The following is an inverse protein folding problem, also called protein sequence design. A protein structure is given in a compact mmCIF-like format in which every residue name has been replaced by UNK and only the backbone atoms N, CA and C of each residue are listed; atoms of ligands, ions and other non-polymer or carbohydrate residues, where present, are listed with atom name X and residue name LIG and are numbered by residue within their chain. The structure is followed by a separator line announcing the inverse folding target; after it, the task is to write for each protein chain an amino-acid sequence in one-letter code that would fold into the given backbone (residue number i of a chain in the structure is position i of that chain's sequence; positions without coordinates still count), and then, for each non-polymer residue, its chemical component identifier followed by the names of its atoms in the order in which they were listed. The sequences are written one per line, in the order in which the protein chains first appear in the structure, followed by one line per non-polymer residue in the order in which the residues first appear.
data_IF_471240898314
#
_entry.id   IF_471240898314
#
_cell.length_a   1.000
_cell.length_b   1.000
_cell.length_c   1.000
_cell.angle_alpha   90.00
_cell.angle_beta   90.00
_cell.angle_gamma   90.00
#
_symmetry.space_group_name_H-M   'P 1'
#
loop_
_entity.id
_entity.type
_entity.pdbx_description
1 polymer ?
#
# COMPACT_ATOMS: atom_id res chain seq x y z
N UNK A 1 -26.16 17.29 -32.39
CA UNK A 1 -25.00 17.52 -31.67
C UNK A 1 -25.69 17.31 -30.23
N UNK A 2 -26.55 16.85 -29.84
CA UNK A 2 -26.82 16.57 -28.43
C UNK A 2 -26.72 15.15 -28.24
N UNK A 3 -26.62 14.29 -29.07
CA UNK A 3 -26.65 12.59 -28.93
C UNK A 3 -25.14 12.39 -28.73
N UNK A 4 -23.93 13.19 -29.61
CA UNK A 4 -22.69 13.20 -29.21
C UNK A 4 -22.59 13.63 -27.60
N UNK A 5 -23.03 14.21 -26.96
CA UNK A 5 -23.02 14.85 -26.17
C UNK A 5 -22.79 13.62 -24.98
N UNK A 6 -24.38 12.73 -25.18
CA UNK A 6 -24.56 11.51 -24.42
C UNK A 6 -23.52 10.26 -24.37
N UNK A 7 -23.07 10.48 -25.94
CA UNK A 7 -21.20 9.20 -25.88
C UNK A 7 -20.45 9.61 -24.83
N UNK A 8 -20.06 11.09 -25.00
CA UNK A 8 -18.87 11.82 -24.35
C UNK A 8 -19.08 11.34 -22.44
N UNK A 9 -20.42 12.11 -22.25
CA UNK A 9 -20.92 11.57 -20.97
C UNK A 9 -20.25 10.10 -20.61
N UNK A 10 -21.13 9.17 -21.27
CA UNK A 10 -20.82 7.98 -20.67
C UNK A 10 -19.05 7.28 -20.58
N UNK A 11 -19.10 8.01 -22.07
CA UNK A 11 -17.09 7.94 -21.77
C UNK A 11 -16.36 8.04 -21.04
N UNK A 12 -16.70 9.75 -20.57
CA UNK A 12 -16.31 10.16 -19.41
C UNK A 12 -16.59 9.23 -17.84
N UNK A 13 -17.51 8.64 -17.50
CA UNK A 13 -18.52 8.37 -16.69
C UNK A 13 -17.39 6.71 -16.43
N UNK A 14 -17.34 6.13 -17.99
CA UNK A 14 -16.62 5.17 -17.85
C UNK A 14 -14.85 4.88 -17.88
N UNK A 15 -14.21 6.23 -17.74
CA UNK A 15 -12.98 6.78 -18.11
C UNK A 15 -12.60 6.95 -16.45
N UNK A 16 -13.42 7.74 -15.76
CA UNK A 16 -13.41 8.02 -14.38
C UNK A 16 -13.72 6.52 -13.42
N UNK A 17 -14.43 6.12 -13.96
CA UNK A 17 -14.67 4.41 -13.43
C UNK A 17 -13.58 3.54 -13.37
N UNK A 18 -12.82 3.23 -14.43
CA UNK A 18 -11.90 2.91 -15.18
C UNK A 18 -10.47 3.28 -14.33
N UNK A 19 -10.52 4.63 -14.36
CA UNK A 19 -9.27 5.02 -13.40
C UNK A 19 -9.63 4.71 -12.01
N UNK A 20 -10.75 4.93 -11.44
CA UNK A 20 -10.74 4.55 -9.84
C UNK A 20 -10.56 3.37 -9.72
N UNK A 21 -11.37 1.83 -10.52
CA UNK A 21 -10.37 1.08 -10.30
C UNK A 21 -9.05 0.71 -10.57
N UNK A 22 -8.46 1.58 -11.48
CA UNK A 22 -6.91 1.34 -11.64
C UNK A 22 -6.25 1.56 -10.54
N UNK A 23 -6.45 2.22 -9.98
CA UNK A 23 -5.64 3.33 -8.73
C UNK A 23 -5.86 2.65 -7.77
N UNK A 24 -7.02 1.97 -7.39
CA UNK A 24 -7.12 0.45 -6.36
C UNK A 24 -6.53 -1.00 -6.58
N UNK A 25 -6.07 -0.58 -7.81
CA UNK A 25 -5.20 -1.48 -8.11
C UNK A 25 -3.54 -1.49 -8.49
N UNK A 26 -3.52 -0.38 -8.33
CA UNK A 26 -2.19 0.41 -8.65
C UNK A 26 -1.30 -0.27 -7.39
N UNK A 27 -0.41 -1.17 -6.81
CA UNK A 27 0.60 -1.81 -6.52
C UNK A 27 0.31 -2.69 -5.50
N UNK A 28 -0.08 -4.14 -5.97
CA UNK A 28 0.81 -4.98 -5.78
C UNK A 28 1.87 -5.68 -7.18
N UNK A 29 2.85 -4.86 -6.53
CA UNK A 29 4.09 -5.63 -7.34
C UNK A 29 3.78 -7.26 -6.90
N UNK A 30 4.07 -7.83 -7.52
CA UNK A 30 3.98 -9.54 -7.40
C UNK A 30 5.78 -9.65 -6.55
N UNK A 31 5.70 -9.32 -5.67
CA UNK A 31 7.06 -9.86 -4.44
C UNK A 31 6.59 -11.31 -4.28
N UNK A 32 7.36 -11.83 -5.02
CA UNK A 32 7.82 -13.45 -4.41
C UNK A 32 6.84 -13.54 -3.62
N UNK A 33 5.96 -14.83 -3.24
CA UNK A 33 5.12 -15.20 -2.41
C UNK A 33 6.15 -15.47 -1.04
N UNK A 34 7.40 -16.59 -1.10
CA UNK A 34 8.73 -16.21 -0.36
C UNK A 34 9.23 -15.35 0.15
N UNK A 35 9.29 -14.45 -0.57
CA UNK A 35 9.92 -13.29 -0.09
C UNK A 35 9.25 -12.32 0.93
N UNK A 36 7.92 -11.90 0.86
CA UNK A 36 7.02 -11.55 1.70
C UNK A 36 6.93 -12.66 3.12
N UNK A 37 7.07 -13.57 2.98
CA UNK A 37 7.18 -14.69 3.73
C UNK A 37 8.24 -14.52 4.78
N UNK A 38 9.16 -14.43 3.88
CA UNK A 38 10.99 -14.19 4.54
C UNK A 38 11.25 -12.40 5.51
N UNK A 39 10.58 -11.55 4.60
CA UNK A 39 10.76 -10.50 5.27
C UNK A 39 9.47 -10.10 6.74
N UNK A 40 8.39 -11.04 6.22
CA UNK A 40 7.64 -10.99 7.76
C UNK A 40 8.44 -11.63 8.64
N UNK A 41 9.10 -12.90 8.42
CA UNK A 41 9.86 -13.13 9.60
C UNK A 41 10.75 -12.68 10.25
N UNK A 42 11.61 -12.14 9.32
CA UNK A 42 12.97 -11.26 9.74
C UNK A 42 11.91 -9.90 10.86
N UNK A 43 11.28 -9.51 10.35
CA UNK A 43 10.20 -7.78 11.05
C UNK A 43 9.84 -8.80 12.12
N UNK A 44 9.64 -9.86 12.13
CA UNK A 44 8.79 -10.59 13.44
C UNK A 44 10.11 -10.92 14.13
N UNK A 45 11.27 -11.49 14.30
CA UNK A 45 12.30 -11.65 14.56
C UNK A 45 13.23 -10.56 14.76
N UNK A 46 12.92 -9.03 14.49
CA UNK A 46 13.43 -7.96 14.83
C UNK A 46 12.51 -7.25 16.63
N UNK A 47 11.96 -8.25 16.47
CA UNK A 47 10.64 -7.15 17.66
C UNK A 47 9.33 -6.72 16.75
N UNK A 48 9.29 -6.60 15.42
CA UNK A 48 7.93 -6.21 14.98
C UNK A 48 7.12 -6.79 14.99
N UNK A 49 5.91 -6.43 15.32
CA UNK A 49 4.34 -7.00 15.44
C UNK A 49 4.26 -7.83 14.23
N UNK A 50 3.75 -9.12 14.07
CA UNK A 50 3.13 -9.87 12.67
C UNK A 50 2.28 -8.82 12.00
N UNK A 51 1.23 -7.86 12.79
CA UNK A 51 0.44 -6.96 12.05
C UNK A 51 0.89 -6.27 10.93
N UNK A 52 1.70 -5.17 11.90
CA UNK A 52 3.15 -4.47 11.20
C UNK A 52 3.91 -5.15 9.62
N UNK A 53 4.31 -6.17 10.26
CA UNK A 53 4.98 -7.31 9.09
C UNK A 53 4.53 -7.46 8.12
N UNK A 54 2.97 -7.45 8.28
CA UNK A 54 2.04 -8.13 7.10
C UNK A 54 2.05 -6.72 6.11
N UNK A 55 1.96 -5.77 6.77
CA UNK A 55 1.43 -4.84 5.71
C UNK A 55 2.71 -4.36 4.92
N UNK A 56 3.97 -4.16 5.72
CA UNK A 56 5.27 -3.84 5.50
C UNK A 56 5.33 -5.09 3.80
N UNK A 57 5.46 -5.91 4.50
CA UNK A 57 5.57 -7.19 3.73
C UNK A 57 4.91 -7.07 2.00
N UNK A 58 3.45 -6.37 2.10
CA UNK A 58 2.19 -6.05 1.32
C UNK A 58 2.83 -4.79 0.23
N UNK A 59 3.95 -4.19 1.13
CA UNK A 59 3.75 -2.49 0.32
C UNK A 59 3.06 -1.76 0.74
N UNK A 60 1.90 -1.88 1.44
CA UNK A 60 1.15 -1.04 2.27
C UNK A 60 1.39 0.21 3.22
N UNK A 61 2.43 1.05 2.44
CA UNK A 61 2.63 1.93 3.19
C UNK A 61 2.24 2.82 4.43
N UNK A 62 1.00 3.50 4.26
CA UNK A 62 -0.03 4.24 4.78
C UNK A 62 -0.73 2.80 5.96
N UNK A 63 -1.16 2.06 5.43
CA UNK A 63 -1.42 0.98 6.69
C UNK A 63 -0.56 0.22 7.79
N UNK A 64 0.78 0.24 7.08
CA UNK A 64 2.39 -0.24 8.00
C UNK A 64 2.69 0.86 8.86
N UNK A 65 2.90 1.76 8.50
CA UNK A 65 2.57 3.32 9.27
C UNK A 65 1.73 3.47 10.49
N UNK A 66 -0.24 3.23 9.72
CA UNK A 66 -0.65 3.66 10.89
C UNK A 66 -0.62 2.38 12.13
N UNK A 67 -0.39 1.05 11.61
CA UNK A 67 -0.35 -0.32 12.62
C UNK A 67 0.89 -0.43 13.43
N UNK A 68 2.03 0.40 13.04
CA UNK A 68 3.12 0.91 14.09
C UNK A 68 3.01 1.98 14.75
N UNK A 69 2.31 2.95 14.54
CA UNK A 69 1.69 4.06 15.31
C UNK A 69 0.75 3.68 16.39
N UNK A 70 0.08 2.65 16.49
CA UNK A 70 -1.11 2.37 17.07
C UNK A 70 -0.74 1.40 17.74
N UNK A 71 0.66 0.41 17.57
CA UNK A 71 1.21 0.08 18.44
C UNK A 71 2.27 0.35 19.38
N UNK A 72 3.23 1.54 18.53
CA UNK A 72 4.31 2.21 19.65
C UNK A 72 3.75 2.96 20.26
N UNK A 73 2.39 3.69 19.65
CA UNK A 73 2.56 5.24 20.29
C UNK A 73 3.40 6.34 19.89
N UNK A 74 4.24 6.13 19.17
CA UNK A 74 5.38 7.15 18.74
C UNK A 74 4.67 7.81 17.43
N UNK A 75 5.25 9.44 17.53
CA UNK A 75 4.83 10.79 16.55
C UNK A 75 4.70 9.94 14.85
N UNK A 76 3.67 10.47 14.60
CA UNK A 76 3.75 9.90 12.84
C UNK A 76 4.79 10.29 12.12
N UNK A 77 6.03 11.02 12.33
CA UNK A 77 7.17 11.52 11.42
C UNK A 77 8.22 10.08 12.05
N UNK A 78 8.45 9.79 13.17
CA UNK A 78 8.84 8.28 13.32
C UNK A 78 8.54 7.06 13.06
N UNK A 79 7.25 7.08 12.94
CA UNK A 79 6.31 5.77 12.42
C UNK A 79 6.78 5.62 11.06
N UNK A 80 6.75 7.11 10.33
CA UNK A 80 6.84 7.49 8.43
C UNK A 80 8.28 6.56 8.77
N UNK A 81 9.42 7.31 9.05
CA UNK A 81 10.41 7.15 9.11
C UNK A 81 11.17 5.68 9.11
N UNK A 82 10.59 5.11 10.20
CA UNK A 82 10.79 3.76 10.36
C UNK A 82 10.67 2.56 9.30
N UNK A 83 9.24 2.66 8.59
CA UNK A 83 8.76 1.91 8.00
C UNK A 83 9.30 2.00 6.72
N UNK A 84 9.20 3.56 6.28
CA UNK A 84 10.31 3.98 4.94
C UNK A 84 11.22 3.31 4.60
N UNK A 85 12.34 3.46 5.61
CA UNK A 85 13.22 2.71 5.77
C UNK A 85 13.40 1.38 5.38
N UNK A 86 12.41 0.51 5.88
CA UNK A 86 11.70 -0.76 5.79
C UNK A 86 12.10 -1.16 4.29
N UNK A 87 10.62 -0.21 3.59
CA UNK A 87 9.87 -0.15 2.42
C UNK A 87 11.89 0.19 1.33
N UNK A 88 12.54 1.02 1.42
CA UNK A 88 13.37 1.30 0.41
C UNK A 88 14.62 0.44 0.64
N UNK A 89 14.69 -0.16 1.59
CA UNK A 89 15.66 -1.77 1.57
C UNK A 89 15.81 -2.42 0.42
N UNK A 90 14.83 -2.74 -0.20
CA UNK A 90 14.06 -3.21 -0.73
C UNK A 90 14.25 -2.70 -2.22
N UNK A 91 14.74 -1.40 -2.83
CA UNK A 91 14.68 -0.55 -3.81
C UNK A 91 16.48 -0.57 -4.52
#
# INVERSE_FOLDING_TARGET
MILWVGIVLIAIGLLIGLILVSIGRRSIPMRSPEECARLREQLIASGLSPQVAEHVARGDRLEAVKAYREETGLGLAEATRYIDALLKQDL
#
